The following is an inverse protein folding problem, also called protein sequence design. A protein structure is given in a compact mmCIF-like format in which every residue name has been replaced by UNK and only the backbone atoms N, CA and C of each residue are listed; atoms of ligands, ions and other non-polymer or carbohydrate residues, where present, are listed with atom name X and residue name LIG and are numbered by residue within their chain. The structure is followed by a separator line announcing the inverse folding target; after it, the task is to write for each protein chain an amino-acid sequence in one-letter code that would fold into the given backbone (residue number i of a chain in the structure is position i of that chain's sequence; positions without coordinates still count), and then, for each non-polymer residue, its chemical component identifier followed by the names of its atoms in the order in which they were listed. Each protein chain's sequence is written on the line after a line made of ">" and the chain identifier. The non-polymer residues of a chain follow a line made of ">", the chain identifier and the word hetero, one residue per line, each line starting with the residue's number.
data_IF_276675942538
#
_entry.id   IF_276675942538
#
_cell.length_a   1.000
_cell.length_b   1.000
_cell.length_c   1.000
_cell.angle_alpha   90.00
_cell.angle_beta   90.00
_cell.angle_gamma   90.00
#
_symmetry.space_group_name_H-M   'P 1'
#
loop_
_entity.id
_entity.type
_entity.pdbx_description
1 polymer ?
#
# COMPACT_ATOMS: atom_id res chain seq x y z
N UNK A 1 14.06 36.38 4.26
CA UNK A 1 15.09 36.27 5.01
C UNK A 1 14.71 37.24 6.12
N UNK A 2 14.04 37.02 7.46
CA UNK A 2 13.83 38.08 7.67
C UNK A 2 15.68 38.22 8.69
N UNK A 3 16.03 39.81 8.69
CA UNK A 3 16.69 39.73 10.21
C UNK A 3 16.64 40.21 11.29
N UNK A 4 17.54 39.25 12.34
CA UNK A 4 17.63 39.37 13.86
C UNK A 4 17.68 40.59 13.90
N UNK A 5 17.04 41.00 15.18
CA UNK A 5 17.07 42.70 15.87
C UNK A 5 18.41 42.28 16.90
N UNK A 6 18.64 43.62 16.24
CA UNK A 6 20.17 43.60 16.64
C UNK A 6 20.41 44.30 17.85
N UNK A 7 21.30 43.60 18.62
CA UNK A 7 21.80 43.87 19.72
C UNK A 7 21.66 43.16 21.07
N UNK A 8 21.89 41.85 21.39
CA UNK A 8 22.15 40.77 22.01
C UNK A 8 23.35 40.26 22.62
N UNK A 9 24.04 40.14 23.51
CA UNK A 9 25.39 40.08 23.55
C UNK A 9 25.52 38.67 23.53
N UNK A 10 26.84 38.48 22.97
CA UNK A 10 27.00 37.03 22.58
C UNK A 10 28.18 36.31 23.93
N UNK A 11 27.42 35.94 25.23
CA UNK A 11 28.29 34.37 25.75
C UNK A 11 27.37 33.98 26.50
N UNK A 12 27.37 32.47 26.99
CA UNK A 12 26.38 31.54 27.57
C UNK A 12 24.84 31.46 26.68
N UNK A 13 25.49 30.04 25.97
CA UNK A 13 23.81 29.15 25.43
C UNK A 13 24.14 27.98 24.99
N UNK A 14 23.28 27.73 26.07
CA UNK A 14 22.40 25.97 25.82
C UNK A 14 21.04 26.23 26.37
N UNK A 15 19.97 26.87 24.88
CA UNK A 15 18.68 27.01 25.87
C UNK A 15 18.15 27.64 26.30
N UNK A 16 17.64 29.15 25.71
CA UNK A 16 17.14 30.24 26.34
C UNK A 16 15.83 30.60 25.16
N UNK A 17 14.68 31.19 25.84
CA UNK A 17 13.81 31.88 25.06
C UNK A 17 13.49 32.95 25.11
N UNK A 18 13.20 33.56 23.66
CA UNK A 18 13.62 35.02 23.31
C UNK A 18 11.74 34.91 23.49
N UNK A 19 11.43 35.78 24.62
CA UNK A 19 9.93 36.64 24.31
C UNK A 19 9.99 38.24 24.07
N UNK A 20 9.23 38.65 22.92
CA UNK A 20 9.17 39.60 22.93
C UNK A 20 7.88 40.22 23.14
N UNK A 21 7.34 41.28 23.46
CA UNK A 21 5.95 42.03 24.21
C UNK A 21 4.56 40.70 23.54
N UNK A 22 4.80 40.28 22.03
CA UNK A 22 3.37 39.40 21.64
C UNK A 22 4.17 38.28 21.18
N UNK A 23 5.23 38.03 21.23
CA UNK A 23 5.47 36.29 20.58
C UNK A 23 6.81 35.38 21.29
N UNK A 24 6.74 34.53 21.40
CA UNK A 24 7.95 33.07 22.41
C UNK A 24 8.82 32.92 21.30
N UNK A 25 9.84 32.67 21.67
CA UNK A 25 10.39 32.34 20.26
C UNK A 25 11.51 31.39 21.31
N UNK A 26 12.24 29.95 20.86
CA UNK A 26 12.66 28.83 20.91
C UNK A 26 14.02 28.99 20.49
N UNK A 27 14.89 28.54 20.87
CA UNK A 27 16.30 28.14 20.46
C UNK A 27 16.50 26.62 20.59
N UNK A 28 16.54 25.71 19.31
CA UNK A 28 16.43 24.77 19.20
C UNK A 28 18.43 24.21 19.94
N UNK A 29 18.59 23.31 20.12
CA UNK A 29 20.03 22.49 20.22
C UNK A 29 21.38 22.74 19.26
N UNK A 30 20.53 22.88 17.98
CA UNK A 30 21.10 23.20 16.77
C UNK A 30 21.89 24.76 16.59
N UNK A 31 21.21 25.63 17.79
CA UNK A 31 20.95 27.08 17.40
C UNK A 31 20.19 28.11 16.91
N UNK A 32 19.45 26.60 15.90
CA UNK A 32 18.16 27.58 14.79
C UNK A 32 17.21 28.13 15.91
N UNK A 33 16.35 29.44 15.60
CA UNK A 33 15.29 30.14 16.34
C UNK A 33 14.02 29.34 15.94
N UNK A 34 12.88 29.04 16.48
CA UNK A 34 12.06 28.43 16.22
C UNK A 34 10.67 29.12 16.76
N UNK A 35 9.61 29.51 16.46
CA UNK A 35 8.35 30.05 16.67
C UNK A 35 7.61 29.15 17.79
N UNK A 36 7.53 29.95 19.13
CA UNK A 36 6.68 28.96 20.43
C UNK A 36 5.34 29.46 19.95
N UNK A 37 4.45 28.62 19.46
CA UNK A 37 2.87 28.36 19.03
C UNK A 37 2.47 28.54 20.14
N UNK A 38 1.27 29.34 19.78
CA UNK A 38 0.77 29.49 20.86
C UNK A 38 -1.09 28.33 21.06
N UNK A 39 -1.43 28.23 21.79
CA UNK A 39 -2.07 26.62 21.91
C UNK A 39 -3.38 27.19 21.06
N UNK A 40 -4.05 27.85 20.91
CA UNK A 40 -5.33 28.21 20.32
C UNK A 40 -4.96 27.74 18.93
N UNK A 41 -4.11 28.31 18.41
CA UNK A 41 -3.48 28.49 17.08
C UNK A 41 -3.43 27.04 16.34
N UNK A 42 -2.67 25.80 16.95
CA UNK A 42 -1.78 24.88 17.36
C UNK A 42 -2.82 23.84 16.32
N UNK A 43 -4.76 23.82 16.78
CA UNK A 43 -4.63 22.27 15.90
C UNK A 43 -5.36 23.04 14.34
N UNK A 44 -5.38 24.11 14.44
CA UNK A 44 -5.91 24.99 13.19
C UNK A 44 -4.36 24.93 11.78
N UNK A 45 -3.45 24.94 12.94
CA UNK A 45 -2.18 24.64 12.29
C UNK A 45 -1.51 23.48 11.57
N UNK A 46 -1.79 22.42 12.34
CA UNK A 46 -1.80 20.99 12.13
C UNK A 46 -2.87 20.76 10.78
N UNK A 47 -4.40 21.08 11.08
CA UNK A 47 -5.02 20.98 10.06
C UNK A 47 -4.57 21.41 8.36
N UNK A 48 -4.07 22.78 8.53
CA UNK A 48 -3.69 23.42 7.27
C UNK A 48 -3.00 22.78 6.79
N UNK A 49 -1.35 22.00 7.84
CA UNK A 49 -0.30 21.38 6.92
C UNK A 49 -1.01 20.55 6.42
N UNK A 50 -1.93 19.25 7.37
CA UNK A 50 -2.22 17.88 6.84
C UNK A 50 -3.07 17.98 5.29
N UNK A 51 -3.86 19.32 5.55
CA UNK A 51 -4.68 19.29 4.09
C UNK A 51 -3.75 19.54 2.87
N UNK A 52 -2.43 20.58 2.91
CA UNK A 52 -1.95 20.67 1.75
C UNK A 52 -1.67 19.39 0.95
N UNK A 53 -1.66 18.14 1.38
CA UNK A 53 -1.53 17.09 0.70
C UNK A 53 -2.29 15.44 1.35
N UNK A 54 -3.07 15.52 2.08
CA UNK A 54 -3.56 14.53 3.40
C UNK A 54 -1.93 13.97 3.96
N UNK A 55 -0.87 14.75 4.15
CA UNK A 55 0.03 13.95 4.71
C UNK A 55 0.32 13.34 5.71
N UNK A 56 0.87 12.42 5.94
CA UNK A 56 1.14 11.72 6.69
C UNK A 56 1.68 12.45 7.89
N UNK A 57 1.54 11.72 9.57
CA UNK A 57 2.53 12.57 10.55
C UNK A 57 3.66 12.65 10.73
N UNK A 58 4.40 12.10 10.38
CA UNK A 58 5.93 12.59 9.59
C UNK A 58 6.20 13.54 8.91
N UNK A 59 5.44 13.59 8.11
CA UNK A 59 5.40 14.98 7.07
C UNK A 59 5.02 16.26 7.30
N UNK A 60 3.59 15.96 7.97
CA UNK A 60 3.08 17.01 8.79
C UNK A 60 4.09 18.48 9.68
N UNK A 61 4.43 17.19 10.46
CA UNK A 61 5.47 17.19 11.67
C UNK A 61 6.79 17.96 11.41
N UNK A 62 7.35 17.01 9.95
CA UNK A 62 8.24 17.67 9.55
C UNK A 62 8.77 19.02 8.83
N UNK A 63 7.40 19.30 8.21
CA UNK A 63 7.07 20.82 7.77
C UNK A 63 7.36 22.11 9.11
N UNK A 64 6.16 21.47 9.82
CA UNK A 64 5.48 22.27 11.21
C UNK A 64 6.94 22.66 11.52
N UNK A 65 7.40 21.66 12.22
CA UNK A 65 9.11 22.04 12.92
C UNK A 65 9.79 22.38 12.35
N UNK A 66 10.12 23.27 11.61
CA UNK A 66 10.75 24.25 10.69
C UNK A 66 10.98 25.63 11.17
N UNK A 67 9.85 26.00 11.24
CA UNK A 67 9.45 27.14 11.72
C UNK A 67 7.94 27.70 12.98
N UNK A 68 7.87 26.36 13.79
CA UNK A 68 7.03 26.38 14.86
C UNK A 68 7.42 25.36 15.76
N UNK A 69 7.02 25.31 17.20
CA UNK A 69 7.55 24.72 18.35
C UNK A 69 6.29 24.80 19.13
N UNK A 70 6.13 23.77 19.71
CA UNK A 70 5.34 23.81 21.59
C UNK A 70 5.74 21.95 22.22
N UNK A 71 5.26 22.25 23.33
CA UNK A 71 5.46 21.17 23.73
C UNK A 71 4.17 19.61 23.34
N UNK A 72 4.93 18.54 23.45
CA UNK A 72 4.39 17.48 22.67
C UNK A 72 4.13 17.65 21.04
N UNK A 73 4.12 18.71 20.46
CA UNK A 73 3.97 18.73 18.81
C UNK A 73 4.34 17.26 18.33
N UNK A 74 4.81 16.45 18.26
CA UNK A 74 4.52 15.04 17.52
C UNK A 74 3.60 14.53 17.80
N UNK A 75 3.22 14.59 19.50
CA UNK A 75 2.07 13.30 19.89
C UNK A 75 0.59 14.06 19.42
N UNK A 76 0.35 15.45 19.33
CA UNK A 76 -0.83 16.09 18.80
C UNK A 76 -0.87 15.90 17.25
N UNK A 77 -0.05 16.43 16.43
CA UNK A 77 0.34 16.04 15.06
C UNK A 77 -0.03 14.56 14.90
N UNK A 78 0.32 12.91 15.57
CA UNK A 78 -0.15 11.96 15.20
C UNK A 78 -1.65 12.10 15.82
N UNK A 79 -1.96 12.46 16.85
CA UNK A 79 -3.23 12.39 17.61
C UNK A 79 -4.54 13.22 16.38
N UNK A 80 -4.02 14.28 15.66
CA UNK A 80 -5.02 14.89 14.46
C UNK A 80 -4.92 13.81 13.65
N UNK A 81 -3.98 13.52 12.87
CA UNK A 81 -3.77 12.57 11.47
C UNK A 81 -4.42 11.39 11.21
N UNK A 82 -4.30 10.85 12.97
CA UNK A 82 -4.96 9.60 12.97
C UNK A 82 -6.80 9.64 13.40
N UNK A 83 -6.80 10.64 13.93
CA UNK A 83 -8.51 11.37 13.23
C UNK A 83 -9.13 11.49 11.97
N UNK A 84 -7.97 11.93 11.29
CA UNK A 84 -8.74 12.45 9.62
C UNK A 84 -9.31 11.25 9.31
N UNK A 85 -10.72 11.20 8.54
CA UNK A 85 -11.71 9.92 8.31
C UNK A 85 -10.83 9.42 6.85
N UNK A 86 -10.73 10.37 5.94
CA UNK A 86 -10.39 10.32 4.44
C UNK A 86 -8.78 9.31 4.49
N UNK A 87 -8.26 10.06 5.63
CA UNK A 87 -6.44 9.26 5.94
C UNK A 87 -7.17 7.54 6.32
N UNK A 88 -7.50 7.09 6.98
CA UNK A 88 -7.98 6.05 7.95
C UNK A 88 -8.76 5.27 6.54
N UNK A 89 -9.64 5.78 6.06
CA UNK A 89 -10.39 4.75 4.57
C UNK A 89 -9.22 4.55 3.52
N UNK A 90 -8.63 5.35 3.54
CA UNK A 90 -7.01 5.59 2.43
C UNK A 90 -6.25 4.56 2.40
N UNK A 91 -5.42 4.96 3.60
CA UNK A 91 -4.47 4.49 4.70
C UNK A 91 -4.61 3.16 4.98
N UNK A 92 -5.18 2.21 4.36
CA UNK A 92 -5.67 0.64 4.91
C UNK A 92 -3.73 0.10 5.25
N UNK A 93 -3.56 0.00 6.57
CA UNK A 93 -2.59 -0.97 6.74
C UNK A 93 -3.12 -2.11 6.87
N UNK A 94 -2.02 -2.55 5.79
CA UNK A 94 -2.54 -4.30 5.44
C UNK A 94 -2.54 -4.64 6.70
N UNK A 95 -3.77 -5.45 7.06
CA UNK A 95 -4.17 -5.93 8.35
C UNK A 95 -2.76 -7.56 8.13
N UNK A 96 -2.28 -7.14 9.18
CA UNK A 96 -1.30 -8.39 9.62
C UNK A 96 -1.87 -9.50 9.99
N UNK A 97 -2.77 -10.10 9.11
CA UNK A 97 -3.30 -11.45 9.55
C UNK A 97 -2.50 -12.34 10.26
N UNK A 98 -2.91 -13.16 11.64
CA UNK A 98 -2.22 -13.71 12.19
C UNK A 98 -1.59 -15.22 11.62
N UNK A 99 -0.79 -15.85 10.93
CA UNK A 99 -0.47 -16.62 9.81
C UNK A 99 -1.36 -18.16 10.87
N UNK A 100 -1.97 -18.47 9.70
CA UNK A 100 -3.47 -19.09 10.12
C UNK A 100 -2.42 -20.31 10.02
N UNK A 101 -2.23 -20.95 11.09
CA UNK A 101 -1.73 -22.23 11.63
C UNK A 101 -2.55 -23.12 11.04
N UNK A 102 -2.25 -24.30 9.83
CA UNK A 102 -2.81 -25.51 9.79
C UNK A 102 -2.82 -26.12 10.97
N UNK A 103 -4.35 -27.01 11.10
CA UNK A 103 -4.30 -27.70 12.17
C UNK A 103 -2.97 -29.25 11.90
N UNK A 104 -2.96 -29.70 13.14
CA UNK A 104 -2.00 -31.03 13.31
C UNK A 104 -2.72 -32.07 12.27
N UNK A 105 -1.87 -32.93 11.48
CA UNK A 105 -2.46 -33.86 11.45
C UNK A 105 -2.02 -35.32 11.88
N UNK A 106 -3.00 -35.80 12.85
CA UNK A 106 -2.68 -36.87 13.72
C UNK A 106 -2.77 -38.24 13.06
N UNK A 107 -3.09 -38.04 11.56
CA UNK A 107 -3.66 -39.75 11.38
C UNK A 107 -3.49 -39.94 9.52
N UNK A 108 -3.66 -40.70 8.47
CA UNK A 108 -3.91 -40.52 7.15
C UNK A 108 -5.44 -40.78 7.67
N UNK A 109 -6.07 -39.73 6.36
CA UNK A 109 -6.94 -39.22 6.02
C UNK A 109 -7.42 -38.51 6.79
N UNK A 110 -7.00 -37.81 7.55
CA UNK A 110 -7.38 -36.98 8.97
C UNK A 110 -7.49 -35.30 7.97
N UNK A 111 -6.73 -35.24 6.57
CA UNK A 111 -6.62 -34.24 5.84
C UNK A 111 -6.41 -34.61 4.44
N UNK A 112 -7.65 -34.33 3.71
CA UNK A 112 -7.63 -34.53 2.19
C UNK A 112 -8.19 -33.52 1.35
N UNK A 113 -7.35 -32.97 0.10
CA UNK A 113 -7.24 -31.70 -0.45
C UNK A 113 -7.86 -32.38 -1.39
N UNK A 114 -8.72 -31.50 -1.95
CA UNK A 114 -9.71 -32.14 -3.07
C UNK A 114 -9.54 -30.79 -4.20
N UNK A 115 -9.14 -30.76 -5.35
CA UNK A 115 -9.27 -29.63 -6.07
C UNK A 115 -9.45 -29.85 -6.79
N UNK A 116 -10.27 -29.21 -8.24
CA UNK A 116 -11.03 -29.02 -9.28
C UNK A 116 -10.39 -28.26 -10.47
N UNK A 117 -9.75 -28.33 -11.53
CA UNK A 117 -9.01 -28.12 -12.16
C UNK A 117 -9.77 -28.32 -13.46
N UNK A 118 -10.75 -26.64 -14.25
CA UNK A 118 -11.42 -26.67 -15.69
C UNK A 118 -10.59 -25.70 -16.52
N UNK A 119 -11.25 -25.97 -17.76
CA UNK A 119 -10.90 -25.01 -19.06
C UNK A 119 -10.02 -25.30 -19.73
N UNK A 120 -9.18 -26.75 -19.16
CA UNK A 120 -8.29 -27.18 -20.26
C UNK A 120 -9.40 -27.34 -21.61
N UNK A 121 -7.99 -27.64 -22.60
CA UNK A 121 -8.86 -27.95 -24.08
C UNK A 121 -9.38 -29.49 -24.08
N UNK A 122 -10.41 -29.36 -24.67
CA UNK A 122 -11.02 -30.59 -24.95
C UNK A 122 -10.11 -31.50 -25.38
N UNK A 123 -10.31 -32.74 -24.98
CA UNK A 123 -9.17 -33.84 -26.46
C UNK A 123 -10.69 -34.32 -26.50
N UNK A 124 -9.83 -35.38 -27.38
CA UNK A 124 -11.09 -36.41 -28.61
C UNK A 124 -11.92 -36.99 -27.71
N UNK A 125 -11.83 -37.60 -26.63
CA UNK A 125 -12.30 -38.17 -25.83
C UNK A 125 -13.43 -37.81 -25.09
N UNK A 126 -13.69 -36.30 -24.76
CA UNK A 126 -14.30 -35.56 -24.60
C UNK A 126 -13.81 -35.02 -23.10
N UNK A 127 -12.99 -34.82 -22.56
CA UNK A 127 -12.41 -34.45 -20.98
C UNK A 127 -11.58 -33.35 -21.06
N UNK A 128 -12.16 -32.59 -20.36
CA UNK A 128 -11.94 -30.71 -20.30
C UNK A 128 -11.55 -30.58 -18.82
N UNK A 129 -11.14 -31.35 -18.32
CA UNK A 129 -10.74 -30.59 -16.34
C UNK A 129 -10.23 -32.19 -15.71
N UNK A 130 -9.47 -31.94 -14.73
CA UNK A 130 -8.81 -32.97 -13.76
C UNK A 130 -9.58 -32.85 -12.71
N UNK A 131 -9.94 -33.58 -11.83
CA UNK A 131 -9.88 -33.43 -10.14
C UNK A 131 -8.85 -34.24 -9.61
N UNK A 132 -8.21 -33.46 -8.81
CA UNK A 132 -7.05 -34.21 -7.71
C UNK A 132 -7.20 -34.28 -6.57
N UNK A 133 -7.09 -35.44 -5.52
CA UNK A 133 -7.15 -35.56 -4.44
C UNK A 133 -5.61 -35.60 -3.94
N UNK A 134 -5.48 -35.23 -2.44
CA UNK A 134 -4.48 -35.20 -1.85
C UNK A 134 -4.60 -36.02 -0.47
N UNK A 135 -4.02 -36.63 -0.12
CA UNK A 135 -4.09 -37.12 0.94
C UNK A 135 -2.62 -36.63 1.52
N UNK A 136 -2.85 -35.82 2.98
CA UNK A 136 -1.37 -34.48 3.25
C UNK A 136 -0.92 -35.56 3.93
N UNK A 137 -0.97 -36.68 4.88
CA UNK A 137 -0.33 -36.81 5.98
C UNK A 137 1.32 -37.82 5.22
N UNK A 138 0.66 -38.33 4.10
CA UNK A 138 1.57 -39.45 3.26
C UNK A 138 2.06 -38.47 2.09
N UNK A 139 1.04 -37.39 1.49
CA UNK A 139 1.59 -36.34 0.51
C UNK A 139 1.10 -37.23 -0.78
N UNK A 140 0.68 -38.12 -0.79
CA UNK A 140 -0.34 -39.34 -1.67
C UNK A 140 -1.04 -38.25 -2.82
N UNK A 141 -0.75 -37.82 -3.77
CA UNK A 141 -1.98 -37.63 -5.11
C UNK A 141 -2.53 -38.42 -5.81
N UNK A 142 -3.72 -38.52 -6.23
CA UNK A 142 -4.27 -38.82 -7.00
C UNK A 142 -4.86 -38.10 -7.52
N UNK A 143 -5.19 -38.26 -9.36
CA UNK A 143 -5.33 -37.33 -10.64
C UNK A 143 -6.54 -38.28 -11.32
N UNK A 144 -7.77 -37.79 -11.36
CA UNK A 144 -8.84 -38.36 -12.51
C UNK A 144 -9.18 -37.61 -13.39
N UNK A 145 -9.25 -37.44 -14.64
CA UNK A 145 -9.78 -36.68 -15.75
C UNK A 145 -11.25 -36.96 -15.70
N UNK A 146 -11.53 -35.54 -16.09
CA UNK A 146 -13.55 -35.46 -15.78
C UNK A 146 -13.98 -35.01 -17.15
N UNK A 147 -14.83 -35.79 -17.92
CA UNK A 147 -15.27 -35.52 -19.23
C UNK A 147 -16.34 -34.03 -19.06
N UNK A 148 -16.28 -33.28 -19.86
CA UNK A 148 -17.39 -31.88 -20.14
C UNK A 148 -18.56 -32.26 -19.22
N UNK A 149 -18.50 -31.30 -18.34
CA UNK A 149 -19.71 -30.92 -17.86
C UNK A 149 -20.09 -29.92 -18.05
N UNK A 150 -20.89 -29.23 -19.78
CA UNK A 150 -21.75 -28.08 -19.78
C UNK A 150 -21.73 -27.17 -19.01
N UNK A 151 -22.60 -27.40 -17.98
CA UNK A 151 -22.82 -26.47 -16.71
C UNK A 151 -21.68 -26.13 -15.73
N UNK A 152 -20.90 -26.67 -15.66
CA UNK A 152 -20.18 -26.20 -14.95
C UNK A 152 -18.88 -24.91 -15.88
N UNK A 153 -18.26 -26.27 -16.58
CA UNK A 153 -17.50 -24.78 -17.64
C UNK A 153 -18.52 -23.60 -18.03
N UNK A 154 -19.37 -23.91 -18.61
CA UNK A 154 -20.45 -22.50 -18.53
C UNK A 154 -20.16 -21.68 -16.98
N UNK A 155 -20.72 -22.01 -16.14
CA UNK A 155 -20.63 -21.08 -14.72
C UNK A 155 -19.02 -20.59 -14.76
N UNK A 156 -18.46 -21.44 -15.20
CA UNK A 156 -16.55 -20.54 -14.87
C UNK A 156 -16.27 -19.99 -16.08
N UNK A 157 -16.88 -19.92 -17.32
CA UNK A 157 -16.89 -18.90 -18.53
C UNK A 157 -17.35 -17.72 -18.24
N UNK A 158 -18.56 -17.61 -16.89
CA UNK A 158 -19.03 -16.45 -16.31
C UNK A 158 -18.69 -15.62 -15.55
N UNK A 159 -17.90 -17.13 -14.58
CA UNK A 159 -16.78 -15.90 -13.42
C UNK A 159 -15.95 -15.14 -14.04
N UNK A 160 -15.11 -16.02 -14.89
CA UNK A 160 -13.54 -15.43 -15.58
C UNK A 160 -14.05 -13.76 -16.07
N UNK A 161 -15.35 -14.15 -17.36
CA UNK A 161 -15.93 -12.98 -17.81
C UNK A 161 -15.99 -12.00 -16.78
N UNK A 162 -16.55 -12.19 -15.16
CA UNK A 162 -17.10 -11.05 -14.16
C UNK A 162 -15.95 -10.71 -13.84
N UNK A 163 -14.67 -11.62 -13.34
CA UNK A 163 -13.86 -11.21 -13.29
C UNK A 163 -12.76 -10.01 -14.06
N UNK A 164 -12.45 -10.24 -15.32
CA UNK A 164 -11.98 -9.51 -16.36
C UNK A 164 -12.50 -8.14 -16.41
N UNK A 165 -14.36 -8.42 -16.64
CA UNK A 165 -15.15 -7.20 -16.22
C UNK A 165 -14.52 -6.04 -15.23
N UNK A 166 -14.65 -6.72 -13.75
CA UNK A 166 -13.83 -6.34 -12.57
C UNK A 166 -12.55 -5.17 -12.63
N UNK A 167 -11.74 -6.49 -12.86
CA UNK A 167 -10.01 -6.02 -13.23
C UNK A 167 -9.79 -4.99 -14.54
N UNK A 168 -10.70 -5.03 -15.56
CA UNK A 168 -11.13 -4.18 -16.53
C UNK A 168 -11.80 -2.79 -16.54
N UNK A 169 -12.61 -2.68 -15.19
CA UNK A 169 -13.23 -1.70 -14.42
C UNK A 169 -12.44 -0.41 -13.93
N UNK A 170 -11.57 -1.37 -13.32
CA UNK A 170 -9.95 -0.49 -13.19
C UNK A 170 -9.32 0.26 -13.95
N UNK A 171 -9.30 -0.21 -15.15
CA UNK A 171 -8.06 0.27 -16.48
C UNK A 171 -8.85 0.89 -17.34
N UNK A 172 -9.08 1.42 -18.50
CA UNK A 172 -9.22 1.73 -19.27
C UNK A 172 -8.44 0.84 -20.27
N UNK A 173 -9.00 -0.07 -20.34
CA UNK A 173 -8.34 -1.34 -21.64
C UNK A 173 -9.32 -1.42 -22.32
N UNK A 174 -8.48 -1.31 -23.58
CA UNK A 174 -9.73 -1.69 -24.81
C UNK A 174 -9.51 -3.04 -25.56
N UNK A 175 -10.66 -3.58 -25.09
CA UNK A 175 -10.16 -5.27 -25.79
C UNK A 175 -9.94 -5.47 -27.39
N UNK A 176 -9.08 -5.84 -28.05
CA UNK A 176 -9.45 -6.02 -29.23
C UNK A 176 -9.02 -8.15 -29.75
N UNK A 177 -10.10 -8.62 -30.38
CA UNK A 177 -9.83 -9.90 -30.66
C UNK A 177 -8.77 -10.02 -31.84
N UNK A 178 -8.10 -10.25 -31.79
CA UNK A 178 -6.77 -10.84 -33.03
C UNK A 178 -6.49 -11.87 -33.47
N UNK A 179 -6.34 -12.54 -34.88
CA UNK A 179 -6.50 -14.21 -35.59
C UNK A 179 -5.53 -14.25 -34.68
N UNK A 180 -5.50 -15.93 -34.78
CA UNK A 180 -4.44 -16.95 -34.90
C UNK A 180 -3.37 -16.63 -36.13
N UNK A 181 -2.72 -16.11 -35.76
CA UNK A 181 -1.15 -16.30 -36.19
C UNK A 181 -0.79 -14.73 -36.63
N UNK A 182 -1.58 -13.99 -35.89
CA UNK A 182 -1.09 -12.38 -35.76
C UNK A 182 -0.18 -12.06 -34.81
N UNK A 183 1.15 -11.43 -35.42
CA UNK A 183 2.75 -11.05 -34.79
C UNK A 183 2.23 -9.88 -34.07
N UNK A 184 1.96 -9.67 -32.95
CA UNK A 184 1.96 -8.28 -31.61
C UNK A 184 3.33 -8.21 -31.52
N UNK A 185 3.35 -6.98 -31.50
CA UNK A 185 4.42 -6.26 -30.61
C UNK A 185 4.14 -5.21 -29.88
N UNK A 186 4.72 -5.65 -28.52
CA UNK A 186 4.04 -4.86 -27.20
C UNK A 186 5.03 -3.76 -26.68
N UNK A 187 4.87 -2.66 -27.32
CA UNK A 187 5.52 -1.77 -26.59
C UNK A 187 5.23 -1.54 -24.95
N UNK A 188 6.92 -1.98 -24.29
CA UNK A 188 6.61 -1.91 -22.86
C UNK A 188 7.39 -1.03 -22.77
N UNK A 189 7.58 0.19 -22.82
CA UNK A 189 8.46 1.57 -22.77
C UNK A 189 9.19 1.66 -21.47
N UNK A 190 8.70 0.89 -19.94
CA UNK A 190 10.08 0.38 -18.73
C UNK A 190 10.80 -0.51 -19.11
N UNK A 191 10.60 -1.23 -19.93
CA UNK A 191 11.36 -2.73 -20.39
C UNK A 191 12.33 -2.72 -20.87
N UNK A 192 12.36 -1.39 -22.21
CA UNK A 192 12.99 -1.50 -23.14
C UNK A 192 14.52 -0.79 -22.74
N UNK A 193 14.77 0.20 -21.73
CA UNK A 193 15.83 0.76 -21.03
C UNK A 193 16.40 -0.60 -20.18
N UNK A 194 16.01 -1.45 -19.51
CA UNK A 194 16.18 -2.38 -18.44
C UNK A 194 16.99 -3.67 -19.67
N UNK A 195 16.54 -3.79 -20.98
CA UNK A 195 16.92 -4.82 -21.81
C UNK A 195 18.07 -4.41 -22.83
N UNK A 196 18.29 -2.92 -23.18
CA UNK A 196 19.45 -1.98 -23.78
C UNK A 196 20.76 -2.68 -23.64
N UNK A 197 21.55 -3.27 -24.32
CA UNK A 197 22.73 -4.34 -23.87
C UNK A 197 23.33 -3.49 -23.58
N UNK A 198 23.82 -1.64 -23.56
CA UNK A 198 24.37 -0.52 -23.39
C UNK A 198 23.77 0.30 -21.74
N UNK A 199 23.17 -0.83 -21.03
CA UNK A 199 22.30 0.01 -20.17
C UNK A 199 23.03 -1.25 -18.38
N UNK A 200 23.78 -1.70 -19.08
CA UNK A 200 24.64 -2.56 -17.96
C UNK A 200 25.97 -1.69 -17.30
N UNK A 201 25.78 -0.65 -16.79
CA UNK A 201 26.92 -0.31 -15.81
C UNK A 201 26.74 -0.85 -14.53
#
# INVERSE_FOLDING_TARGET
>A
MNKLPSGLPRKQLRDWQISTPTNQYHRNTKGEVVYVTKLEVIENLIRDAHLLGNFLAETTYNRLKKDHYWLKMWDDVIKFVNKCEPCKRNHLAIPKEHCAKATAIQGIFDRIGIDLFFGLPVTAEGYAGIFVIIEYLPKHASAETIKNRTKALGNIGKGRKKQMKAQNKAHTIQTETLPLGTNVWIKIMSLHDKLHPNLRR
#
